data_IF_107479145155
#
_entry.id   IF_107479145155
#
_cell.length_a   1.000
_cell.length_b   1.000
_cell.length_c   1.000
_cell.angle_alpha   90.00
_cell.angle_beta   90.00
_cell.angle_gamma   90.00
#
_symmetry.space_group_name_H-M   'P 1'
#
loop_
_entity.id
_entity.type
_entity.pdbx_description
1 polymer ?
#
# COMPACT_ATOMS: atom_id res chain seq x y z
N UNK A 1 -21.50 0.84 14.11
CA UNK A 1 -20.18 1.96 15.35
C UNK A 1 -18.97 1.92 14.11
N UNK A 2 -18.32 3.11 14.11
CA UNK A 2 -17.58 3.40 13.40
C UNK A 2 -16.46 2.26 13.39
N UNK A 3 -16.12 1.44 12.40
CA UNK A 3 -14.79 0.44 12.79
C UNK A 3 -13.02 1.48 12.55
N UNK A 4 -12.72 0.62 13.20
CA UNK A 4 -10.99 1.42 12.99
C UNK A 4 -10.48 -0.25 12.49
N UNK A 5 -10.09 0.48 11.00
CA UNK A 5 -8.64 -0.54 10.55
C UNK A 5 -7.14 0.62 10.47
N UNK A 6 -6.25 -0.41 10.96
CA UNK A 6 -4.97 -0.16 10.97
C UNK A 6 -4.19 -0.77 9.96
N UNK A 7 -3.42 -0.60 9.45
CA UNK A 7 -2.58 -0.98 7.74
C UNK A 7 -1.08 -0.57 8.29
N UNK A 8 -0.22 -1.90 8.44
CA UNK A 8 1.36 -1.80 8.58
C UNK A 8 2.17 -2.14 7.26
N UNK A 9 2.52 -1.36 6.84
CA UNK A 9 3.19 -2.00 5.61
C UNK A 9 4.68 -2.11 5.87
N UNK A 10 5.31 -3.24 6.27
CA UNK A 10 6.71 -4.27 6.60
C UNK A 10 7.21 -3.87 5.55
N UNK A 11 7.71 -4.57 4.57
CA UNK A 11 8.74 -4.96 3.50
C UNK A 11 7.98 -5.42 2.35
N UNK A 12 8.71 -5.41 1.08
CA UNK A 12 8.92 -6.04 -0.49
C UNK A 12 9.76 -6.69 -0.53
N UNK A 13 9.66 -8.02 -1.69
CA UNK A 13 10.62 -9.43 -1.39
C UNK A 13 10.55 -9.06 -3.04
N UNK A 14 12.24 -9.23 -3.91
CA UNK A 14 12.15 -9.78 -4.98
C UNK A 14 11.14 -8.78 -6.27
N UNK A 15 11.11 -7.73 -6.04
CA UNK A 15 10.79 -6.57 -6.75
C UNK A 15 11.42 -6.77 -8.48
N UNK A 16 10.77 -6.47 -9.35
CA UNK A 16 10.95 -6.53 -10.37
C UNK A 16 12.01 -5.51 -10.88
N UNK A 17 12.80 -5.35 -11.52
CA UNK A 17 13.78 -4.04 -11.63
C UNK A 17 13.13 -3.06 -12.61
N UNK A 18 12.95 -1.91 -12.39
CA UNK A 18 11.96 -0.41 -12.96
C UNK A 18 12.87 0.01 -13.35
N UNK A 19 13.80 0.62 -12.57
CA UNK A 19 15.29 1.50 -13.05
C UNK A 19 16.12 0.70 -13.55
N UNK A 20 16.27 0.03 -14.86
CA UNK A 20 16.87 -0.29 -15.63
C UNK A 20 18.61 -0.10 -15.70
N UNK A 21 18.92 1.53 -15.26
CA UNK A 21 20.25 2.05 -15.03
C UNK A 21 20.76 1.38 -13.72
N UNK A 22 20.24 1.37 -13.06
CA UNK A 22 20.97 0.97 -11.50
C UNK A 22 20.39 -0.45 -10.97
N UNK A 23 19.88 -1.34 -12.05
CA UNK A 23 19.20 -2.41 -11.90
C UNK A 23 18.54 -2.78 -11.03
N UNK A 24 17.63 -1.62 -10.02
CA UNK A 24 17.27 -1.78 -9.09
C UNK A 24 15.78 -0.80 -9.17
N UNK A 25 14.93 -0.12 -8.34
CA UNK A 25 14.00 -0.41 -8.31
C UNK A 25 13.48 1.37 -6.94
N UNK A 26 12.64 2.27 -6.61
CA UNK A 26 12.59 3.37 -6.10
C UNK A 26 11.21 3.07 -5.48
N UNK A 27 11.00 1.97 -4.60
CA UNK A 27 9.59 1.84 -4.27
C UNK A 27 8.80 2.78 -3.16
N UNK A 28 7.54 2.50 -3.37
CA UNK A 28 6.68 3.34 -2.52
C UNK A 28 5.36 2.27 -2.39
N UNK A 29 4.62 2.31 -1.19
CA UNK A 29 3.51 1.86 -1.21
C UNK A 29 2.11 2.55 -0.87
N UNK A 30 1.15 2.69 -2.45
CA UNK A 30 0.02 3.31 -1.94
C UNK A 30 -1.39 2.69 -0.95
N UNK A 31 -1.82 3.14 0.01
CA UNK A 31 -2.81 2.32 0.71
C UNK A 31 -3.92 2.90 0.57
N UNK A 32 -5.15 2.95 -0.08
CA UNK A 32 -6.53 3.04 -0.06
C UNK A 32 -7.31 2.25 0.40
N UNK A 33 -8.42 2.80 0.83
CA UNK A 33 -9.72 2.42 1.61
C UNK A 33 -10.77 3.88 1.38
N UNK A 34 -11.67 3.42 0.55
CA UNK A 34 -12.68 4.17 0.33
C UNK A 34 -11.94 5.50 -0.42
N UNK A 35 -12.44 6.81 0.76
CA UNK A 35 -11.86 8.26 -0.25
C UNK A 35 -10.77 8.75 0.60
N UNK A 36 -10.10 7.54 1.75
CA UNK A 36 -8.73 7.98 2.05
C UNK A 36 -7.48 7.18 1.69
N UNK A 37 -6.32 8.10 1.43
CA UNK A 37 -5.64 7.17 1.03
C UNK A 37 -3.92 7.57 1.58
N UNK A 38 -3.26 7.13 2.05
CA UNK A 38 -1.97 7.34 2.96
C UNK A 38 -1.11 6.45 1.53
N UNK A 39 0.74 6.91 1.60
CA UNK A 39 1.84 6.31 1.03
C UNK A 39 2.60 6.32 2.26
N UNK A 40 3.59 5.10 2.41
CA UNK A 40 4.55 5.29 2.92
C UNK A 40 5.79 6.14 1.67
N UNK A 41 7.14 6.33 2.65
CA UNK A 41 8.06 6.78 2.21
C UNK A 41 8.39 5.80 1.09
N UNK A 42 9.44 6.62 0.40
CA UNK A 42 10.36 5.96 -1.02
C UNK A 42 11.35 4.92 -0.71
N UNK A 43 11.36 4.06 -0.04
CA UNK A 43 12.56 2.94 -0.03
C UNK A 43 13.64 2.95 -1.92
N UNK A 44 15.00 3.76 -1.79
CA UNK A 44 15.30 4.07 -3.10
C UNK A 44 16.68 2.98 -3.37
N UNK A 45 16.58 2.59 -4.61
CA UNK A 45 17.16 1.77 -4.95
C UNK A 45 17.63 -0.15 -4.76
N UNK A 46 16.15 -0.80 -4.31
CA UNK A 46 16.55 -1.82 -3.24
C UNK A 46 15.01 -2.64 -3.98
N UNK A 47 15.63 -3.48 -4.57
CA UNK A 47 14.69 -5.27 -4.63
C UNK A 47 13.83 -5.79 -3.76
N UNK A 48 14.22 -5.39 -2.34
CA UNK A 48 13.54 -5.98 -1.10
C UNK A 48 12.97 -4.47 -0.19
N UNK A 49 12.67 -3.85 -0.68
CA UNK A 49 12.64 -2.28 0.61
C UNK A 49 11.97 -2.91 2.32
N UNK A 50 12.41 -2.21 2.80
CA UNK A 50 11.85 -2.60 4.11
C UNK A 50 11.45 -1.09 4.49
N UNK A 51 9.81 -0.74 5.06
CA UNK A 51 9.27 0.20 5.06
C UNK A 51 9.21 0.48 6.65
N UNK A 52 8.87 -1.06 7.58
CA UNK A 52 8.27 -1.06 8.91
C UNK A 52 7.48 0.30 9.40
N UNK A 53 7.06 0.57 8.42
CA UNK A 53 5.89 1.82 8.43
C UNK A 53 5.31 2.34 9.41
N UNK A 54 4.87 3.39 10.34
CA UNK A 54 3.64 3.84 11.23
C UNK A 54 2.40 2.93 10.70
N UNK A 55 1.59 3.05 11.96
CA UNK A 55 0.19 2.40 11.48
C UNK A 55 -0.21 3.57 10.68
N UNK A 56 -1.29 3.43 9.80
CA UNK A 56 -2.17 3.93 9.27
C UNK A 56 -3.50 3.40 9.51
N UNK A 57 -3.81 4.51 9.91
CA UNK A 57 -5.44 4.49 10.50
C UNK A 57 -6.16 4.86 9.93
N UNK A 58 -7.42 3.86 9.54
CA UNK A 58 -8.66 4.43 9.08
C UNK A 58 -9.77 4.41 10.29
N UNK A 59 -10.28 5.49 10.13
CA UNK A 59 -11.95 5.23 10.62
C UNK A 59 -13.24 5.22 9.49
N UNK A 60 -13.35 4.51 9.80
CA UNK A 60 -14.96 3.89 8.46
C UNK A 60 -15.72 3.89 9.24
N UNK A 61 -17.17 3.93 8.90
CA UNK A 61 -18.58 2.82 9.71
C UNK A 61 -18.27 2.04 8.66
N UNK A 62 -19.17 0.73 9.12
CA UNK A 62 -19.61 -0.39 8.88
C UNK A 62 -20.52 -0.77 7.44
N UNK A 63 -20.45 0.49 6.90
CA UNK A 63 -21.25 0.65 5.29
C UNK A 63 -19.86 0.86 4.78
N UNK A 64 -19.72 1.94 4.54
CA UNK A 64 -17.72 1.96 3.58
C UNK A 64 -17.03 1.08 3.62
N UNK A 65 -16.93 0.03 4.94
CA UNK A 65 -15.96 -1.16 5.02
C UNK A 65 -16.64 -2.09 4.24
N UNK A 66 -17.81 -2.37 3.93
CA UNK A 66 -18.75 -3.07 3.47
C UNK A 66 -18.16 -3.11 1.66
N UNK A 67 -18.67 -1.94 1.25
CA UNK A 67 -18.57 -1.26 -0.44
C UNK A 67 -17.10 -1.28 -0.92
N UNK A 68 -16.25 -0.72 -0.35
CA UNK A 68 -15.44 -0.85 -0.67
C UNK A 68 -13.54 -1.71 -0.78
N UNK A 69 -13.11 -2.51 -1.17
CA UNK A 69 -12.16 -3.23 -0.65
C UNK A 69 -10.86 -2.29 -0.41
N UNK A 70 -9.79 -2.73 0.61
CA UNK A 70 -8.78 -2.14 0.86
C UNK A 70 -7.63 -2.29 -0.60
N UNK A 71 -7.53 -1.11 -0.87
CA UNK A 71 -6.18 -1.31 -2.32
C UNK A 71 -5.02 -1.03 -1.91
N UNK A 72 -3.62 -2.16 -2.02
CA UNK A 72 -2.51 -1.67 -2.01
C UNK A 72 -1.46 -2.01 -2.98
N UNK A 73 -1.10 -0.90 -3.81
CA UNK A 73 -0.59 -0.74 -4.78
C UNK A 73 0.69 -0.44 -4.47
N UNK A 74 2.05 -0.97 -5.14
CA UNK A 74 3.48 -0.69 -5.12
C UNK A 74 3.59 -0.18 -6.07
N UNK A 75 4.20 0.74 -5.71
CA UNK A 75 4.73 2.02 -6.78
C UNK A 75 6.35 2.08 -6.73
N UNK A 76 6.60 2.21 -8.47
CA UNK A 76 8.37 2.77 -8.80
C UNK A 76 8.20 4.31 -8.69
N UNK A 77 9.02 4.94 -8.12
CA UNK A 77 9.17 6.19 -8.07
C UNK A 77 10.33 6.89 -9.07
N UNK A 78 9.95 7.53 -9.39
CA UNK A 78 10.41 8.38 -10.75
C UNK A 78 10.71 10.07 -10.37
N UNK A 79 11.81 10.37 -10.46
CA UNK A 79 12.21 11.69 -10.16
C UNK A 79 11.46 12.66 -11.49
N UNK A 80 12.32 11.72 -12.38
CA UNK A 80 12.08 12.66 -13.79
C UNK A 80 11.41 12.52 -14.82
N UNK A 81 10.33 11.54 -14.62
CA UNK A 81 9.25 10.61 -15.39
C UNK A 81 7.68 10.54 -14.25
N UNK A 82 6.64 9.93 -14.72
CA UNK A 82 5.63 9.66 -14.26
C UNK A 82 5.59 8.05 -13.22
N UNK A 83 5.52 8.32 -12.13
CA UNK A 83 5.49 6.88 -11.24
C UNK A 83 4.68 5.88 -11.76
N UNK A 84 5.57 4.91 -11.95
CA UNK A 84 5.29 3.09 -12.64
C UNK A 84 4.35 2.04 -11.49
N UNK A 85 3.08 2.08 -11.93
CA UNK A 85 2.69 0.77 -11.00
C UNK A 85 3.18 -0.26 -11.12
N UNK A 86 4.38 -0.81 -9.83
CA UNK A 86 4.41 -2.54 -10.48
C UNK A 86 3.45 -3.71 -10.22
N UNK A 87 2.65 -3.31 -9.31
CA UNK A 87 1.73 -4.03 -9.21
C UNK A 87 0.34 -3.56 -7.86
N UNK A 88 -0.51 -4.42 -7.91
CA UNK A 88 -1.65 -3.71 -6.63
C UNK A 88 -2.59 -4.85 -6.19
N UNK A 89 -2.34 -5.18 -4.94
CA UNK A 89 -3.56 -5.74 -4.67
C UNK A 89 -4.95 -5.22 -3.83
N UNK A 90 -5.74 -6.11 -4.16
CA UNK A 90 -7.20 -5.85 -2.87
C UNK A 90 -7.70 -6.97 -2.09
N UNK A 91 -8.00 -6.19 -0.77
CA UNK A 91 -7.70 -7.31 0.34
C UNK A 91 -9.65 -6.77 0.81
N UNK A 92 -10.28 -7.85 0.76
CA UNK A 92 -11.60 -8.05 1.45
C UNK A 92 -11.21 -7.74 2.84
N UNK A 93 -12.26 -6.77 3.32
CA UNK A 93 -12.28 -6.56 4.60
C UNK A 93 -13.10 -7.23 5.35
N UNK A 94 -14.33 -7.24 4.67
CA UNK A 94 -15.61 -8.25 4.94
C UNK A 94 -15.50 -9.79 5.90
N UNK A 95 -14.69 -10.36 5.95
CA UNK A 95 -14.03 -11.60 6.91
C UNK A 95 -13.74 -10.99 7.99
N UNK A 96 -13.50 -10.03 8.48
CA UNK A 96 -12.73 -8.87 9.67
C UNK A 96 -14.06 -8.59 10.65
N UNK A 97 -15.27 -8.34 10.20
CA UNK A 97 -16.87 -7.84 10.62
C UNK A 97 -17.20 -8.58 11.22
N UNK A 98 -16.99 -10.19 10.85
CA UNK A 98 -17.73 -11.15 11.66
C UNK A 98 -17.54 -11.24 13.31
N UNK A 99 -18.90 -11.24 13.97
CA UNK A 99 -18.95 -11.45 15.15
C UNK A 99 -18.21 -13.02 15.73
N UNK A 100 -17.49 -12.85 16.79
CA UNK A 100 -17.42 -14.40 17.65
C UNK A 100 -18.07 -15.43 17.44
#
# INVERSE_FOLDING_TARGET
MPGKVKVKIVAGRNLPVMDRSSDTTDAYVEIKLGNTTFKTDVCRKSLNPQWNSEWYRFEMDDAELQDEPLQIRLMDHDTYSANDAIGKVYLDLNPLLLPP
#
